data_IF_404816994557
#
_entry.id   IF_404816994557
#
_cell.length_a   1.000
_cell.length_b   1.000
_cell.length_c   1.000
_cell.angle_alpha   90.00
_cell.angle_beta   90.00
_cell.angle_gamma   90.00
#
_symmetry.space_group_name_H-M   'P 1'
#
loop_
_entity.id
_entity.type
_entity.pdbx_description
1 polymer ?
#
# COMPACT_ATOMS: atom_id res chain seq x y z
N UNK A 1 0.75 -0.68 11.05
CA UNK A 1 -0.34 -1.42 10.37
C UNK A 1 -1.82 -0.99 9.74
N UNK A 2 -2.31 -1.57 8.57
CA UNK A 2 -3.50 -0.50 7.96
C UNK A 2 -4.76 -1.30 8.15
N UNK A 3 -6.16 -0.25 7.76
CA UNK A 3 -7.19 -0.97 7.62
C UNK A 3 -8.02 -0.73 6.52
N UNK A 4 -8.34 -1.92 5.79
CA UNK A 4 -8.81 -1.41 4.42
C UNK A 4 -10.18 -1.68 4.71
N UNK A 5 -11.41 -1.01 4.33
CA UNK A 5 -12.61 -0.77 4.02
C UNK A 5 -12.92 -0.43 2.39
N UNK A 6 -14.12 -0.99 1.76
CA UNK A 6 -14.42 -0.77 0.99
C UNK A 6 -16.01 0.24 1.26
N UNK A 7 -16.21 1.21 0.79
CA UNK A 7 -17.33 2.04 1.24
C UNK A 7 -18.69 0.73 0.98
N UNK A 8 -19.74 0.49 1.74
CA UNK A 8 -20.47 -0.40 1.80
C UNK A 8 -21.50 -0.01 0.44
N UNK A 9 -21.86 1.24 0.25
CA UNK A 9 -22.73 1.62 -0.98
C UNK A 9 -22.22 1.25 -2.29
N UNK A 10 -20.88 0.76 -2.31
CA UNK A 10 -20.02 0.13 -3.91
C UNK A 10 -20.52 -0.85 -4.04
N UNK A 11 -21.28 -1.25 -5.41
CA UNK A 11 -21.57 -2.82 -5.75
C UNK A 11 -20.71 -3.38 -5.89
N UNK A 12 -20.53 -4.76 -6.12
CA UNK A 12 -19.42 -5.74 -6.14
C UNK A 12 -18.12 -5.61 -5.50
N UNK A 13 -17.83 -4.78 -4.79
CA UNK A 13 -16.41 -4.78 -4.06
C UNK A 13 -17.08 -4.70 -2.70
N UNK A 14 -16.40 -5.50 -2.26
CA UNK A 14 -16.50 -5.63 -0.59
C UNK A 14 -15.07 -5.75 -0.18
N UNK A 15 -14.20 -5.33 0.25
CA UNK A 15 -12.81 -5.19 1.01
C UNK A 15 -12.91 -4.88 2.06
N UNK A 16 -12.49 -5.80 3.48
CA UNK A 16 -12.27 -5.55 4.80
C UNK A 16 -10.71 -6.31 4.90
N UNK A 17 -9.78 -5.80 4.59
CA UNK A 17 -8.34 -5.81 4.67
C UNK A 17 -7.50 -5.74 5.89
N UNK A 18 -6.35 -6.28 6.48
CA UNK A 18 -5.48 -5.64 7.33
C UNK A 18 -4.16 -5.87 7.12
N UNK A 19 -3.63 -4.59 7.13
CA UNK A 19 -2.13 -5.17 6.39
C UNK A 19 -1.06 -4.54 7.65
N UNK A 20 0.03 -5.41 7.61
CA UNK A 20 1.14 -5.20 8.97
C UNK A 20 2.44 -5.18 7.94
N UNK A 21 3.28 -4.16 8.28
CA UNK A 21 4.72 -4.37 8.06
C UNK A 21 5.71 -3.93 8.77
N UNK A 22 6.83 -5.11 8.89
CA UNK A 22 7.95 -4.55 9.75
C UNK A 22 9.25 -3.83 8.65
N UNK A 23 9.16 -2.52 8.92
CA UNK A 23 10.39 -1.87 8.39
C UNK A 23 11.29 -1.71 9.13
N UNK A 24 12.35 -1.08 8.81
CA UNK A 24 13.21 -0.42 9.11
C UNK A 24 13.60 1.07 9.12
N UNK A 25 14.57 1.80 9.48
CA UNK A 25 15.05 3.26 9.38
C UNK A 25 15.80 3.55 8.12
N UNK A 26 15.66 2.48 6.88
CA UNK A 26 15.55 2.64 5.40
C UNK A 26 14.50 2.61 5.11
N UNK A 27 13.31 2.36 5.88
CA UNK A 27 12.16 2.15 4.92
C UNK A 27 11.85 1.33 4.05
N UNK A 28 12.62 -0.34 4.07
CA UNK A 28 12.23 -1.31 3.17
C UNK A 28 11.60 -2.36 4.25
N UNK A 29 10.78 -2.87 3.88
CA UNK A 29 10.05 -4.64 4.34
C UNK A 29 11.12 -5.39 4.68
N UNK A 30 11.06 -5.81 5.78
CA UNK A 30 11.76 -7.12 6.15
C UNK A 30 10.38 -8.62 6.33
N UNK A 31 9.02 -7.92 7.03
CA UNK A 31 7.71 -8.57 7.14
C UNK A 31 6.82 -8.07 6.66
N UNK A 32 5.92 -8.66 5.89
CA UNK A 32 4.60 -8.50 5.52
C UNK A 32 3.71 -9.53 5.77
N UNK A 33 2.27 -8.76 6.49
CA UNK A 33 1.45 -9.89 6.79
C UNK A 33 0.17 -9.22 6.47
N UNK A 34 -0.90 -10.04 5.87
CA UNK A 34 -1.99 -9.60 5.32
C UNK A 34 -3.21 -10.67 5.88
N UNK A 35 -4.16 -10.01 5.64
CA UNK A 35 -5.29 -10.83 6.05
C UNK A 35 -6.41 -9.86 5.24
N UNK A 36 -7.15 -10.73 4.51
CA UNK A 36 -8.09 -10.39 3.27
C UNK A 36 -8.92 -11.03 3.41
N UNK A 37 -10.25 -10.44 4.10
CA UNK A 37 -11.33 -11.11 4.73
C UNK A 37 -12.59 -11.22 2.95
N UNK A 38 -12.67 -12.48 2.89
CA UNK A 38 -13.74 -12.72 2.01
C UNK A 38 -15.13 -13.76 2.64
N UNK A 39 -16.29 -13.51 2.33
CA UNK A 39 -17.44 -13.87 2.32
C UNK A 39 -18.04 -14.86 3.20
N UNK A 40 -16.61 -15.66 3.03
CA UNK A 40 -16.58 -17.53 3.82
C UNK A 40 -15.47 -17.50 4.50
N UNK A 41 -14.29 -16.77 4.00
CA UNK A 41 -13.30 -17.45 4.44
C UNK A 41 -12.62 -16.03 4.66
N UNK A 42 -11.18 -15.99 5.71
CA UNK A 42 -9.71 -15.23 5.53
C UNK A 42 -8.63 -15.35 4.48
N UNK A 43 -8.06 -14.83 3.87
CA UNK A 43 -6.68 -15.39 2.95
C UNK A 43 -5.62 -14.56 3.72
N UNK A 44 -4.68 -15.86 4.43
CA UNK A 44 -3.91 -14.63 5.20
C UNK A 44 -2.47 -15.12 4.00
N UNK A 45 -1.54 -14.03 4.11
CA UNK A 45 -0.98 -14.28 3.30
C UNK A 45 0.86 -13.58 4.28
N UNK A 46 1.54 -14.30 4.36
CA UNK A 46 2.86 -13.52 4.89
C UNK A 46 4.12 -13.65 3.72
N UNK A 47 4.90 -13.11 3.52
CA UNK A 47 5.99 -12.46 3.40
C UNK A 47 7.01 -12.11 4.52
N UNK A 48 8.26 -13.44 4.24
CA UNK A 48 9.60 -13.11 4.97
C UNK A 48 10.28 -12.54 4.18
N UNK A 49 11.01 -11.61 4.33
CA UNK A 49 12.28 -11.06 3.14
C UNK A 49 13.43 -11.28 3.57
N UNK A 50 14.42 -12.35 2.88
CA UNK A 50 15.36 -12.69 3.34
C UNK A 50 16.84 -11.83 2.19
N UNK A 51 17.67 -11.15 2.98
CA UNK A 51 18.06 -10.39 2.13
C UNK A 51 19.42 -10.61 2.34
N UNK A 52 19.87 -11.62 3.46
CA UNK A 52 21.38 -12.51 3.71
C UNK A 52 21.30 -13.43 2.14
N UNK A 53 20.20 -14.42 2.03
CA UNK A 53 19.98 -15.26 1.14
C UNK A 53 19.03 -14.56 -0.44
N UNK A 54 19.01 -13.59 -0.15
CA UNK A 54 18.34 -13.33 -1.40
C UNK A 54 17.06 -13.73 -2.03
N UNK A 55 16.24 -13.72 -1.00
CA UNK A 55 14.74 -14.70 -0.87
C UNK A 55 14.19 -14.06 -0.69
N UNK A 56 12.53 -14.49 -0.73
CA UNK A 56 11.38 -14.34 0.24
C UNK A 56 10.51 -15.35 0.45
N UNK A 57 10.55 -15.64 1.61
CA UNK A 57 9.23 -17.03 1.95
C UNK A 57 7.76 -16.76 2.11
N UNK A 58 7.11 -17.54 1.58
CA UNK A 58 5.76 -16.61 1.33
C UNK A 58 4.96 -17.96 1.80
N UNK A 59 4.01 -17.68 2.68
CA UNK A 59 3.02 -18.95 3.11
C UNK A 59 1.93 -17.78 2.83
N UNK A 60 0.88 -18.87 2.24
CA UNK A 60 -0.50 -18.07 2.15
C UNK A 60 -1.09 -19.55 2.64
N UNK A 61 -2.38 -18.77 3.62
CA UNK A 61 -3.40 -20.57 4.31
C UNK A 61 -4.63 -19.70 3.72
N UNK A 62 -5.98 -20.52 3.86
CA UNK A 62 -7.02 -20.53 3.88
C UNK A 62 -7.66 -20.69 5.11
N UNK A 63 -8.29 -19.60 5.71
CA UNK A 63 -8.87 -19.67 6.70
C UNK A 63 -10.35 -19.78 6.88
N UNK A 64 -10.71 -20.81 7.29
CA UNK A 64 -12.41 -20.82 7.31
C UNK A 64 -12.89 -20.83 9.40
N UNK A 65 -13.94 -20.84 9.69
CA UNK A 65 -14.40 -20.78 10.94
C UNK A 65 -13.99 -22.10 11.48
N UNK A 66 -14.00 -23.41 11.24
CA UNK A 66 -13.49 -25.07 11.12
C UNK A 66 -12.39 -25.24 10.69
N UNK A 67 -11.64 -24.62 10.27
CA UNK A 67 -9.91 -24.89 9.49
C UNK A 67 -9.64 -24.23 8.73
N UNK A 68 -7.82 -24.08 8.88
CA UNK A 68 -7.07 -23.46 8.08
C UNK A 68 -6.11 -24.81 7.46
N UNK A 69 -5.97 -24.16 6.31
CA UNK A 69 -5.29 -24.99 5.20
C UNK A 69 -4.32 -23.82 4.50
N UNK A 70 -2.92 -24.60 4.34
CA UNK A 70 -2.08 -23.88 3.76
C UNK A 70 -2.09 -24.15 2.36
N UNK A 71 -2.50 -23.04 1.36
CA UNK A 71 -2.47 -23.14 0.35
C UNK A 71 -1.26 -22.77 -0.68
N UNK A 72 -0.15 -22.49 0.09
CA UNK A 72 0.61 -21.70 -0.73
C UNK A 72 2.36 -21.83 0.70
N UNK A 73 3.55 -22.65 0.53
CA UNK A 73 4.86 -22.74 1.10
C UNK A 73 5.76 -22.55 0.00
N UNK A 74 6.29 -21.22 -0.45
CA UNK A 74 7.16 -21.16 -1.23
C UNK A 74 8.32 -20.35 -1.69
N UNK A 75 9.07 -20.60 -2.20
CA UNK A 75 10.48 -19.06 -1.93
C UNK A 75 10.74 -18.34 -3.47
N UNK A 76 10.53 -16.86 -3.40
CA UNK A 76 10.71 -16.60 -4.45
C UNK A 76 12.31 -15.77 -4.15
N UNK A 77 12.99 -15.46 -5.22
CA UNK A 77 14.06 -14.84 -5.57
C UNK A 77 14.21 -13.34 -5.21
N UNK A 78 14.56 -12.90 -4.85
CA UNK A 78 15.01 -10.89 -5.16
C UNK A 78 16.21 -10.65 -5.93
N UNK A 79 15.18 -10.76 -7.16
CA UNK A 79 16.15 -10.88 -8.31
C UNK A 79 16.51 -8.90 -8.68
N UNK A 80 17.08 -8.11 -7.34
CA UNK A 80 17.19 -6.72 -7.70
C UNK A 80 18.35 -6.29 -6.69
N UNK A 81 19.36 -5.37 -6.91
CA UNK A 81 20.20 -5.11 -5.96
C UNK A 81 19.33 -3.99 -5.37
N UNK A 82 18.49 -3.49 -5.13
CA UNK A 82 17.52 -2.39 -4.53
C UNK A 82 16.57 -3.31 -3.17
N UNK A 83 16.63 -2.95 -2.08
CA UNK A 83 15.19 -3.27 -1.28
C UNK A 83 14.45 -2.98 -1.76
N UNK A 84 13.77 -3.93 -0.89
CA UNK A 84 11.91 -4.53 -1.82
C UNK A 84 10.79 -4.06 -0.45
N UNK A 85 10.01 -3.28 -1.30
CA UNK A 85 8.67 -2.62 -0.68
C UNK A 85 7.66 -4.15 -0.67
N UNK A 86 6.75 -3.52 0.13
CA UNK A 86 5.60 -4.59 0.38
C UNK A 86 4.27 -3.81 -0.09
N UNK A 87 2.95 -4.51 0.27
CA UNK A 87 1.29 -3.62 -0.02
C UNK A 87 1.23 -2.45 0.79
N UNK A 88 2.10 -2.05 2.01
CA UNK A 88 2.37 -0.97 2.91
C UNK A 88 3.58 -0.72 3.72
N UNK A 89 4.45 -1.06 3.13
CA UNK A 89 5.53 0.04 3.76
C UNK A 89 5.97 0.55 2.48
N UNK A 90 5.30 0.83 0.89
CA UNK A 90 5.46 1.50 0.05
C UNK A 90 4.63 2.59 0.35
N UNK A 91 3.59 2.68 1.16
CA UNK A 91 2.93 3.68 1.40
C UNK A 91 3.79 4.34 2.78
N UNK A 92 4.34 4.15 3.35
CA UNK A 92 5.39 4.52 4.65
C UNK A 92 6.86 5.35 3.38
N UNK A 93 7.23 4.54 3.01
CA UNK A 93 8.15 5.00 1.41
C UNK A 93 8.06 6.23 0.71
N UNK A 94 6.76 6.37 0.40
CA UNK A 94 5.69 7.66 0.08
C UNK A 94 5.61 8.49 0.93
N UNK A 95 5.64 8.69 2.00
CA UNK A 95 5.74 9.32 3.18
C UNK A 95 6.82 10.18 3.00
N UNK A 96 7.55 9.34 3.26
CA UNK A 96 9.52 10.10 3.87
C UNK A 96 9.48 10.80 2.56
N UNK A 97 9.18 10.18 1.37
CA UNK A 97 9.93 11.12 -0.14
C UNK A 97 8.52 12.05 -0.49
N UNK A 98 7.43 12.18 -0.22
CA UNK A 98 6.45 12.84 -1.04
C UNK A 98 7.31 14.36 -1.11
N UNK A 99 7.93 15.03 0.06
CA UNK A 99 8.23 16.32 -0.01
C UNK A 99 9.09 16.80 -1.01
N UNK A 100 9.98 15.85 -1.30
CA UNK A 100 11.35 15.90 -2.10
C UNK A 100 10.49 15.98 -3.52
N UNK A 101 11.14 16.57 -4.73
CA UNK A 101 11.15 16.63 -5.76
C UNK A 101 11.86 15.59 -6.76
N UNK A 102 11.91 14.28 -6.88
CA UNK A 102 12.37 13.46 -7.13
C UNK A 102 11.53 11.99 -8.22
N UNK A 103 11.64 11.79 -9.32
CA UNK A 103 11.50 10.64 -10.01
C UNK A 103 12.19 9.06 -9.33
N UNK A 104 11.55 7.90 -8.63
CA UNK A 104 11.82 6.84 -8.43
C UNK A 104 11.22 5.61 -8.83
N UNK A 105 12.07 4.56 -8.92
CA UNK A 105 11.27 3.30 -9.21
C UNK A 105 12.05 2.10 -8.12
N UNK A 106 11.11 1.75 -7.01
CA UNK A 106 10.93 0.88 -6.15
C UNK A 106 10.17 -0.45 -6.74
N UNK A 107 11.06 -1.84 -6.17
CA UNK A 107 10.70 -2.93 -6.39
C UNK A 107 9.73 -3.06 -5.10
N UNK A 108 8.42 -3.76 -5.47
CA UNK A 108 7.28 -4.22 -4.88
C UNK A 108 7.25 -5.92 -5.01
N UNK A 109 7.15 -6.31 -3.57
CA UNK A 109 7.03 -7.62 -3.34
C UNK A 109 5.26 -7.60 -3.27
N UNK A 110 4.46 -8.29 -4.61
CA UNK A 110 3.18 -7.98 -4.04
C UNK A 110 2.22 -9.10 -4.94
N UNK A 111 1.31 -10.31 -4.64
CA UNK A 111 0.61 -10.84 -5.31
C UNK A 111 1.67 -11.92 -5.00
N UNK A 112 2.71 -12.34 -4.82
CA UNK A 112 3.76 -13.26 -5.09
C UNK A 112 4.51 -13.14 -6.02
N UNK A 113 4.42 -12.04 -6.44
CA UNK A 113 5.66 -11.45 -7.51
C UNK A 113 6.51 -10.36 -7.32
N UNK A 114 7.38 -10.35 -8.18
CA UNK A 114 8.58 -8.57 -7.74
C UNK A 114 8.45 -8.22 -9.14
N UNK A 115 8.14 -6.84 -8.69
CA UNK A 115 7.26 -6.24 -9.85
C UNK A 115 7.87 -4.88 -9.51
N UNK A 116 7.91 -3.90 -9.87
CA UNK A 116 8.57 -2.36 -10.08
C UNK A 116 6.99 -1.34 -10.12
N UNK A 117 7.38 -0.13 -9.16
CA UNK A 117 6.32 0.89 -9.01
C UNK A 117 7.54 1.91 -9.65
N UNK A 118 6.45 3.14 -10.27
CA UNK A 118 7.57 4.18 -10.66
C UNK A 118 6.82 5.04 -9.63
N UNK A 119 7.20 5.89 -9.20
CA UNK A 119 6.54 7.15 -8.52
C UNK A 119 7.39 8.56 -9.01
N UNK A 120 6.43 9.51 -9.24
CA UNK A 120 7.03 11.10 -9.63
C UNK A 120 6.49 11.72 -8.19
N UNK A 121 7.54 11.98 -7.23
CA UNK A 121 7.58 13.11 -6.07
C UNK A 121 7.59 13.98 -6.69
N UNK A 122 6.53 14.97 -6.83
CA UNK A 122 6.93 16.38 -7.27
C UNK A 122 7.11 17.20 -6.22
N UNK A 123 6.92 17.28 -4.99
CA UNK A 123 7.47 18.05 -4.36
C UNK A 123 6.34 19.30 -4.07
N UNK A 124 5.41 19.61 -4.76
CA UNK A 124 4.51 20.23 -5.27
C UNK A 124 3.22 20.07 -4.16
N UNK A 125 2.58 21.37 -3.23
CA UNK A 125 1.88 20.95 -2.54
C UNK A 125 0.65 21.86 -3.72
N UNK A 126 -0.81 21.07 -3.73
CA UNK A 126 -1.94 21.30 -4.19
C UNK A 126 -3.02 21.57 -3.10
N UNK A 127 -3.94 22.35 -3.37
CA UNK A 127 -5.56 22.56 -2.66
C UNK A 127 -5.82 21.45 -3.12
N UNK A 128 -6.55 20.70 -2.03
CA UNK A 128 -7.29 19.56 -2.49
C UNK A 128 -9.23 19.54 -1.64
N UNK A 129 -9.78 18.89 -1.84
CA UNK A 129 -11.20 18.88 -1.28
C UNK A 129 -11.44 17.66 -0.63
N UNK A 130 -11.80 17.06 0.52
CA UNK A 130 -11.99 16.07 0.83
C UNK A 130 -13.17 16.25 1.82
N UNK A 131 -14.39 15.56 2.06
CA UNK A 131 -15.63 15.90 2.24
C UNK A 131 -15.89 17.20 2.57
N UNK A 132 -15.96 17.86 1.80
CA UNK A 132 -16.51 19.74 1.66
C UNK A 132 -15.30 20.50 2.48
N UNK A 133 -14.17 19.92 3.09
CA UNK A 133 -13.03 20.50 3.31
C UNK A 133 -11.84 20.69 2.38
N UNK A 134 -11.19 22.08 2.55
CA UNK A 134 -10.23 22.49 1.56
C UNK A 134 -8.82 22.26 2.21
N UNK A 135 -7.95 21.13 1.80
CA UNK A 135 -6.43 21.22 2.60
C UNK A 135 -5.59 20.90 1.59
N UNK A 136 -4.55 21.64 2.06
CA UNK A 136 -3.20 21.98 1.01
C UNK A 136 -2.51 20.64 1.40
N UNK A 137 -1.91 20.26 0.25
CA UNK A 137 -1.17 18.72 0.31
C UNK A 137 -0.17 18.36 -0.85
N UNK A 138 0.80 17.63 -0.23
CA UNK A 138 1.73 17.16 -1.16
C UNK A 138 1.63 16.10 -2.08
N UNK A 139 1.93 16.54 -3.41
CA UNK A 139 1.10 15.41 -4.52
C UNK A 139 1.95 14.84 -4.95
N UNK A 140 1.44 13.62 -5.66
CA UNK A 140 2.55 12.41 -6.16
C UNK A 140 2.05 11.87 -7.38
N UNK A 141 2.76 11.48 -8.39
CA UNK A 141 1.34 10.10 -9.02
C UNK A 141 2.64 8.53 -9.39
N UNK A 142 2.19 8.23 -10.19
CA UNK A 142 3.03 7.36 -10.76
C UNK A 142 2.32 5.97 -11.56
N UNK A 143 2.84 4.98 -11.68
CA UNK A 143 1.87 3.92 -12.22
C UNK A 143 2.98 2.39 -11.28
N UNK A 144 1.75 1.26 -11.34
CA UNK A 144 2.23 -0.28 -11.06
C UNK A 144 2.26 -0.97 -12.36
N UNK A 145 3.46 -1.81 -12.13
CA UNK A 145 3.46 -2.78 -13.12
C UNK A 145 2.87 -3.92 -12.68
N UNK A 146 1.77 -4.15 -11.59
CA UNK A 146 0.70 -5.21 -11.23
C UNK A 146 -0.65 -4.72 -10.91
N UNK A 147 -0.96 -5.81 -10.79
CA UNK A 147 -2.31 -5.59 -10.53
C UNK A 147 -3.03 -5.23 -8.97
N UNK A 148 -2.83 -3.94 -8.01
CA UNK A 148 -3.35 -3.74 -6.59
C UNK A 148 -4.24 -4.52 -6.39
N UNK A 149 -4.29 -3.95 -5.10
CA UNK A 149 -5.92 -3.88 -4.43
C UNK A 149 -7.16 -3.80 -5.07
N UNK A 150 -7.91 -3.79 -4.99
CA UNK A 150 -9.37 -3.81 -5.69
C UNK A 150 -9.14 -4.25 -7.57
N UNK A 151 -8.31 -4.23 -7.97
CA UNK A 151 -8.21 -5.26 -9.56
C UNK A 151 -7.34 -3.31 -9.88
N UNK A 152 -6.99 -2.48 -9.26
CA UNK A 152 -6.32 -1.09 -9.61
C UNK A 152 -5.17 -1.43 -10.82
N UNK A 153 -5.01 -1.20 -11.51
CA UNK A 153 -4.18 -1.28 -12.88
C UNK A 153 -3.83 0.00 -13.44
N UNK A 154 -2.24 0.45 -13.77
CA UNK A 154 -1.76 1.55 -14.43
C UNK A 154 -1.63 2.65 -13.28
N UNK A 155 -2.00 3.67 -13.32
CA UNK A 155 -1.28 5.00 -13.03
C UNK A 155 -2.24 5.12 -11.42
N UNK A 156 -1.75 5.78 -10.69
CA UNK A 156 -2.01 6.04 -9.40
C UNK A 156 -1.76 8.05 -9.45
N UNK A 157 -2.69 8.62 -8.08
CA UNK A 157 -1.90 10.27 -7.45
C UNK A 157 -2.45 9.71 -6.51
N UNK A 158 -1.37 10.69 -5.40
CA UNK A 158 -1.26 10.24 -3.79
C UNK A 158 -1.25 12.14 -3.51
N UNK A 159 -2.48 12.05 -2.05
CA UNK A 159 -1.98 13.60 -1.59
C UNK A 159 -1.84 13.27 -0.07
N UNK A 160 -0.48 13.86 0.50
CA UNK A 160 -0.12 13.62 1.84
C UNK A 160 -0.18 15.02 2.30
N UNK A 161 -0.24 15.36 3.46
CA UNK A 161 -0.17 16.47 4.53
C UNK A 161 0.70 17.02 4.68
N UNK A 162 1.05 18.10 4.94
CA UNK A 162 2.27 19.36 4.90
C UNK A 162 2.85 18.89 6.32
N UNK A 163 2.54 18.53 6.95
CA UNK A 163 3.18 17.93 8.78
C UNK A 163 4.33 16.83 8.49
N UNK A 164 5.24 17.25 9.42
CA UNK A 164 6.13 16.13 9.34
C UNK A 164 6.04 14.84 9.82
N UNK A 165 5.09 14.41 9.40
CA UNK A 165 4.55 12.86 9.13
C UNK A 165 3.75 12.55 7.77
N UNK A 166 3.48 13.69 7.38
CA UNK A 166 3.24 13.51 5.94
C UNK A 166 1.75 12.21 5.63
N UNK A 167 1.27 12.31 6.43
CA UNK A 167 -0.08 11.75 6.63
C UNK A 167 -0.71 11.55 5.29
N UNK A 168 -1.00 10.10 4.76
CA UNK A 168 -1.41 10.38 3.39
C UNK A 168 -3.14 10.70 3.67
N UNK A 169 -3.96 11.75 3.07
CA UNK A 169 -4.66 12.06 2.97
C UNK A 169 -5.92 11.31 1.87
N UNK A 170 -5.42 11.06 0.82
CA UNK A 170 -6.63 10.78 -0.22
C UNK A 170 -5.47 10.22 -1.67
N UNK A 171 -5.99 9.27 -2.44
CA UNK A 171 -5.19 8.21 -3.54
C UNK A 171 -6.42 8.40 -4.82
N UNK A 172 -6.08 8.46 -5.88
CA UNK A 172 -6.94 8.06 -7.22
C UNK A 172 -5.85 7.25 -7.68
N UNK A 173 -6.69 5.97 -7.52
CA UNK A 173 -6.14 4.90 -8.14
C UNK A 173 -7.05 4.35 -9.41
N UNK A 174 -6.20 4.18 -10.69
CA UNK A 174 -7.00 3.48 -11.94
C UNK A 174 -7.63 1.81 -12.46
N UNK A 175 -8.39 1.67 -12.60
CA UNK A 175 -8.93 0.19 -12.40
C UNK A 175 -9.57 0.23 -13.48
N UNK A 176 -9.71 -1.50 -13.80
CA UNK A 176 -10.34 -2.14 -14.84
C UNK A 176 -11.58 -1.14 -15.27
N UNK A 177 -12.06 -1.09 -14.42
CA UNK A 177 -13.64 -0.48 -14.78
C UNK A 177 -13.19 0.95 -14.16
N UNK A 178 -13.07 1.94 -14.37
CA UNK A 178 -13.02 3.47 -13.66
C UNK A 178 -11.79 3.44 -12.85
N UNK A 179 -12.24 4.57 -11.50
CA UNK A 179 -11.07 4.31 -11.03
C UNK A 179 -11.47 4.51 -9.39
N UNK A 180 -11.27 4.13 -8.64
CA UNK A 180 -11.08 3.90 -6.94
C UNK A 180 -10.64 5.55 -6.46
N UNK A 181 -11.43 5.57 -5.48
CA UNK A 181 -11.08 7.11 -4.65
C UNK A 181 -10.98 6.51 -2.96
N UNK A 182 -9.40 6.39 -2.67
CA UNK A 182 -9.03 5.78 -1.08
C UNK A 182 -9.25 7.03 -0.72
N UNK A 183 -9.74 7.34 0.53
CA UNK A 183 -9.41 8.27 1.63
C UNK A 183 -9.17 7.94 2.76
N UNK A 184 -8.14 8.76 3.72
CA UNK A 184 -7.83 8.29 5.14
C UNK A 184 -9.21 8.57 5.70
N UNK A 185 -9.63 7.63 6.36
CA UNK A 185 -10.78 7.36 7.31
C UNK A 185 -10.22 7.58 8.65
N UNK A 186 -9.73 7.33 9.30
CA UNK A 186 -8.74 7.44 10.41
C UNK A 186 -7.61 6.95 10.56
N UNK A 187 -6.66 7.56 12.16
CA UNK A 187 -5.17 7.23 12.14
C UNK A 187 -5.46 7.57 13.64
N UNK A 188 -4.42 6.32 13.92
CA UNK A 188 -3.65 6.62 15.70
C UNK A 188 -2.00 7.06 15.29
N UNK A 189 -1.76 7.34 16.27
CA UNK A 189 -0.36 8.09 16.38
C UNK A 189 0.44 9.13 15.46
N UNK A 190 -1.04 9.26 14.30
CA UNK A 190 -0.04 10.49 13.38
C UNK A 190 -1.17 11.59 14.22
N UNK A 191 -0.32 13.08 13.71
CA UNK A 191 -0.89 14.20 14.28
C UNK A 191 -0.93 15.34 13.02
N UNK A 192 -2.23 15.05 12.55
CA UNK A 192 -2.46 16.15 11.83
C UNK A 192 -1.42 17.47 11.87
N UNK A 193 -1.30 18.25 10.95
CA UNK A 193 -1.55 19.88 11.31
C UNK A 193 -2.66 20.12 11.17
N UNK A 194 -2.79 20.85 12.09
CA UNK A 194 -3.70 22.07 12.20
C UNK A 194 -4.34 22.59 10.88
N UNK A 195 -5.27 22.46 10.17
CA UNK A 195 -5.77 23.34 9.05
C UNK A 195 -5.98 25.10 9.79
N UNK A 196 -5.21 25.35 9.46
CA UNK A 196 -4.70 27.09 9.78
C UNK A 196 -6.29 27.91 9.12
#
# INVERSE_FOLDING_TARGET
>A
MLYIDSNPSLPFVNIHDIYESYIDEEIYSHRFIAYEKKSDHTIFTRYDMDYENQNIHIIVKKMTETDTTVTLDSIAAINTPRKVQDGLSILFFARAMVKHEKMTSAPVFAYNELKYTFINFTGEQKEIEIEDKEYKAYYLDGYLKFVGIAGVKEGFKGWFSPDMQSVPLKAHMEAFIGHVTVLLDSHKNWELAKSE
#
